data_IF_277215805022
#
_entry.id   IF_277215805022
#
_cell.length_a   1.000
_cell.length_b   1.000
_cell.length_c   1.000
_cell.angle_alpha   90.00
_cell.angle_beta   90.00
_cell.angle_gamma   90.00
#
_symmetry.space_group_name_H-M   'P 1'
#
loop_
_entity.id
_entity.type
_entity.pdbx_description
1 polymer ?
#
# COMPACT_ATOMS: atom_id res chain seq x y z
N UNK A 1 -14.86 16.03 -25.33
CA UNK A 1 -15.16 15.30 -24.64
C UNK A 1 -14.00 13.31 -23.67
N UNK A 2 -13.67 13.44 -23.04
CA UNK A 2 -15.03 12.78 -21.80
C UNK A 2 -15.34 11.50 -21.39
N UNK A 3 -14.30 10.86 -21.39
CA UNK A 3 -14.23 9.74 -20.79
C UNK A 3 -13.60 8.95 -19.95
N UNK A 4 -13.53 9.34 -18.68
CA UNK A 4 -13.05 8.57 -17.87
C UNK A 4 -13.53 7.20 -17.20
N UNK A 5 -12.82 6.12 -18.41
CA UNK A 5 -13.49 4.67 -18.18
C UNK A 5 -12.79 4.23 -17.13
N UNK A 6 -14.24 3.32 -16.90
CA UNK A 6 -14.47 2.55 -15.06
C UNK A 6 -13.41 1.66 -15.22
N UNK A 7 -11.96 1.80 -15.24
CA UNK A 7 -11.29 0.46 -15.84
C UNK A 7 -9.37 1.29 -15.29
N UNK A 8 -9.30 1.57 -13.94
CA UNK A 8 -8.17 1.80 -13.33
C UNK A 8 -8.01 1.29 -12.00
N UNK A 9 -8.24 -0.11 -12.16
CA UNK A 9 -8.51 -1.31 -10.71
C UNK A 9 -7.04 -1.53 -11.11
N UNK A 10 -5.66 -1.14 -10.54
CA UNK A 10 -4.95 -2.25 -10.71
C UNK A 10 -4.33 -3.50 -10.36
N UNK A 11 -4.62 -4.66 -10.41
CA UNK A 11 -4.07 -6.09 -10.42
C UNK A 11 -2.84 -6.17 -10.44
N UNK A 12 -2.09 -5.45 -10.79
CA UNK A 12 -0.43 -5.28 -10.77
C UNK A 12 -0.02 -4.30 -9.84
N UNK A 13 0.82 -4.17 -9.44
CA UNK A 13 1.51 -3.36 -8.63
C UNK A 13 1.96 -2.38 -9.40
N UNK A 14 2.01 -2.32 -10.32
CA UNK A 14 2.80 -1.52 -11.37
C UNK A 14 1.87 -0.81 -12.49
N UNK A 15 1.39 0.67 -12.65
CA UNK A 15 0.70 0.78 -13.27
C UNK A 15 1.04 1.91 -14.19
N UNK A 16 0.57 1.92 -15.51
CA UNK A 16 1.64 2.21 -16.55
C UNK A 16 0.62 3.39 -17.72
N UNK A 17 1.72 4.62 -17.37
CA UNK A 17 0.50 5.43 -18.32
C UNK A 17 1.10 6.47 -19.75
N UNK A 18 1.21 6.11 -20.57
CA UNK A 18 1.98 6.03 -21.72
C UNK A 18 2.89 5.10 -21.43
N UNK A 19 4.35 6.24 -21.77
CA UNK A 19 5.63 5.92 -21.29
C UNK A 19 6.18 5.43 -19.78
N UNK A 20 5.30 6.41 -19.18
CA UNK A 20 5.55 6.51 -17.66
C UNK A 20 5.19 5.09 -17.06
N UNK A 21 6.14 4.54 -16.45
CA UNK A 21 5.84 3.45 -15.27
C UNK A 21 5.80 4.24 -13.87
N UNK A 22 4.99 3.44 -12.81
CA UNK A 22 4.93 3.87 -11.32
C UNK A 22 4.11 2.46 -10.31
N UNK A 23 4.49 2.74 -8.89
CA UNK A 23 3.51 2.03 -8.31
C UNK A 23 2.07 2.08 -8.43
N UNK A 24 1.25 1.69 -8.51
CA UNK A 24 -0.05 1.85 -8.05
C UNK A 24 -0.31 2.21 -7.28
N UNK A 25 -1.24 2.80 -6.66
CA UNK A 25 -1.87 3.98 -5.59
C UNK A 25 -2.86 2.75 -4.77
N UNK A 26 -2.35 2.94 -3.05
CA UNK A 26 -4.25 1.91 -2.38
C UNK A 26 -5.39 2.34 -2.91
N UNK A 27 -5.69 3.40 -3.52
CA UNK A 27 -6.71 3.76 -3.83
C UNK A 27 -7.35 3.60 -5.12
N UNK A 28 -6.30 2.92 -6.05
CA UNK A 28 -6.39 2.47 -7.34
C UNK A 28 -6.65 0.58 -6.58
N UNK A 29 -6.60 -0.11 -6.10
CA UNK A 29 -6.54 -1.26 -5.47
C UNK A 29 -8.09 -1.64 -5.58
N UNK A 30 -8.43 -2.60 -6.37
CA UNK A 30 -9.78 -3.17 -6.79
C UNK A 30 -10.27 -3.49 -5.37
N UNK A 31 -11.43 -3.09 -4.73
CA UNK A 31 -12.01 -2.93 -3.70
C UNK A 31 -12.56 -4.60 -2.94
N UNK A 32 -12.22 -5.20 -3.88
CA UNK A 32 -12.23 -7.02 -3.58
C UNK A 32 -11.16 -7.48 -3.10
N UNK A 33 -10.32 -6.95 -3.67
CA UNK A 33 -8.28 -7.65 -3.35
C UNK A 33 -8.22 -6.84 -2.04
N UNK A 34 -8.69 -5.52 -1.24
CA UNK A 34 -8.41 -4.84 -0.41
C UNK A 34 -9.41 -5.22 0.87
N UNK A 35 -10.53 -5.90 0.48
CA UNK A 35 -11.19 -6.49 1.37
C UNK A 35 -10.57 -8.19 1.42
N UNK A 36 -9.98 -8.72 0.63
CA UNK A 36 -9.56 -10.22 0.45
C UNK A 36 -8.51 -10.09 -0.17
N UNK A 37 -7.49 -9.70 0.62
CA UNK A 37 -6.07 -9.87 0.00
C UNK A 37 -5.51 -11.48 -0.36
N UNK A 38 -5.01 -11.33 -1.78
CA UNK A 38 -4.48 -12.34 -2.19
C UNK A 38 -2.92 -12.45 -2.69
N UNK A 39 -2.12 -11.11 -2.33
CA UNK A 39 -1.19 -10.89 -2.72
C UNK A 39 -0.22 -9.68 -1.70
N UNK A 40 1.06 -10.05 -1.82
CA UNK A 40 1.66 -9.03 -0.73
C UNK A 40 1.45 -7.53 -0.61
N UNK A 41 1.34 -7.38 -2.49
CA UNK A 41 0.77 -5.99 -2.75
C UNK A 41 -0.64 -5.57 -2.19
N UNK A 42 -1.34 -6.70 -2.31
CA UNK A 42 -2.70 -6.43 -1.64
C UNK A 42 -2.77 -6.20 -0.07
N UNK A 43 -2.04 -6.77 0.52
CA UNK A 43 -1.61 -6.78 1.62
C UNK A 43 -0.98 -5.57 2.25
N UNK A 44 -0.14 -5.03 1.46
CA UNK A 44 0.64 -3.80 1.77
C UNK A 44 -0.09 -2.62 1.69
N UNK A 45 -1.15 -2.60 0.49
CA UNK A 45 -1.93 -1.51 0.02
C UNK A 45 -3.01 -1.31 1.04
N UNK A 46 -4.13 -2.36 1.65
CA UNK A 46 -4.83 -2.48 2.64
C UNK A 46 -4.11 -2.20 3.88
N UNK A 47 -2.69 -1.99 4.88
CA UNK A 47 -2.26 -1.69 5.18
C UNK A 47 -2.22 -0.18 5.80
N UNK A 48 -1.73 0.45 4.30
CA UNK A 48 -1.96 1.58 4.14
C UNK A 48 -3.42 2.74 4.46
N UNK A 49 -4.47 1.86 3.63
CA UNK A 49 -5.01 2.12 4.08
C UNK A 49 -6.15 2.14 5.48
N UNK A 50 -5.57 0.80 6.22
CA UNK A 50 -6.27 0.47 7.79
C UNK A 50 -5.58 2.02 8.65
N UNK A 51 -3.68 1.83 7.79
CA UNK A 51 -3.78 3.27 8.36
C UNK A 51 -4.10 4.61 8.36
N UNK A 52 -4.41 4.96 7.38
CA UNK A 52 -5.49 5.92 7.28
C UNK A 52 -6.85 6.26 8.11
N UNK A 53 -7.58 4.97 8.24
CA UNK A 53 -9.03 4.37 8.81
C UNK A 53 -8.33 5.07 10.54
N UNK A 54 -7.33 4.36 11.25
CA UNK A 54 -7.15 4.35 12.46
C UNK A 54 -5.55 4.65 12.87
N UNK A 55 -4.57 4.93 12.06
CA UNK A 55 -3.68 4.77 12.81
C UNK A 55 -2.76 3.63 12.81
N UNK A 56 -1.69 3.63 13.68
CA UNK A 56 -1.00 2.55 13.84
C UNK A 56 -1.56 1.29 14.40
N UNK A 57 -2.56 1.41 15.69
CA UNK A 57 -3.20 0.75 16.43
C UNK A 57 -4.13 -0.43 15.42
N UNK A 58 -4.74 0.29 14.35
CA UNK A 58 -5.83 -0.30 12.90
C UNK A 58 -4.32 -0.63 11.84
N UNK A 59 -3.38 -0.46 11.75
CA UNK A 59 -2.39 -0.81 10.66
C UNK A 59 -1.81 -2.39 11.87
N UNK A 60 -1.35 -2.22 12.68
CA UNK A 60 -1.29 -3.71 13.52
C UNK A 60 -2.15 -4.47 12.92
N UNK A 61 -3.57 -4.28 13.61
CA UNK A 61 -4.69 -5.13 14.02
C UNK A 61 -4.87 -5.78 12.57
N UNK A 62 -4.68 -4.93 11.12
CA UNK A 62 -4.63 -5.46 10.10
C UNK A 62 -3.77 -6.49 9.99
N UNK A 63 -1.86 -6.40 9.99
CA UNK A 63 -1.24 -7.47 9.63
C UNK A 63 -1.09 -8.47 10.53
N UNK A 64 -1.52 -8.57 11.88
CA UNK A 64 -2.48 -9.55 12.80
C UNK A 64 -2.98 -10.54 12.24
N UNK A 65 -4.37 -9.85 10.83
CA UNK A 65 -5.53 -10.65 10.50
C UNK A 65 -5.01 -11.45 9.26
N UNK A 66 -3.97 -10.45 8.55
CA UNK A 66 -3.95 -10.97 6.82
C UNK A 66 -2.28 -11.01 7.17
N UNK A 67 -1.51 -11.16 7.49
CA UNK A 67 -0.09 -10.96 7.59
C UNK A 67 0.86 -11.66 8.74
N UNK A 68 -0.05 -12.08 9.96
CA UNK A 68 0.74 -12.43 10.91
C UNK A 68 2.34 -13.63 10.52
N UNK A 69 1.78 -14.04 9.86
CA UNK A 69 3.37 -14.98 9.74
C UNK A 69 4.22 -14.40 8.88
N UNK A 70 4.06 -13.19 7.90
CA UNK A 70 4.33 -12.72 7.05
C UNK A 70 4.67 -11.23 7.53
N UNK A 71 4.36 -10.51 8.01
CA UNK A 71 4.58 -9.05 8.83
C UNK A 71 5.85 -8.64 8.66
N UNK A 72 6.51 -8.77 8.44
CA UNK A 72 8.44 -8.26 8.18
C UNK A 72 8.44 -8.31 6.66
N UNK A 73 7.92 -9.30 5.62
CA UNK A 73 7.72 -8.81 4.29
C UNK A 73 7.11 -7.91 4.09
N UNK A 74 5.44 -7.56 4.54
CA UNK A 74 4.93 -6.66 4.10
C UNK A 74 5.33 -5.36 4.57
N UNK A 75 6.14 -4.99 5.79
CA UNK A 75 7.11 -3.95 6.20
C UNK A 75 8.14 -4.07 5.02
N UNK A 76 8.74 -4.31 4.78
CA UNK A 76 9.80 -4.52 4.34
C UNK A 76 9.48 -3.72 2.94
N UNK A 77 8.29 -4.43 2.29
CA UNK A 77 7.52 -4.10 0.94
C UNK A 77 7.03 -2.32 1.25
N UNK A 78 6.41 -2.07 2.76
CA UNK A 78 6.03 -0.44 2.71
C UNK A 78 7.56 -0.03 2.56
N UNK A 79 8.59 -0.21 2.98
CA UNK A 79 10.20 0.25 2.99
C UNK A 79 10.24 0.44 1.06
N UNK A 80 10.15 -0.04 0.50
CA UNK A 80 10.34 -0.17 -0.75
C UNK A 80 9.15 0.70 -2.19
N UNK A 81 7.77 0.73 -0.65
CA UNK A 81 7.01 2.01 -1.43
C UNK A 81 7.16 2.81 -0.69
N UNK A 82 8.05 3.04 0.19
CA UNK A 82 8.06 4.59 0.90
C UNK A 82 9.27 5.14 -0.45
N UNK A 83 10.04 4.57 -1.05
CA UNK A 83 11.31 4.98 -1.53
C UNK A 83 11.04 5.36 -2.77
N UNK A 84 9.84 4.75 -3.64
CA UNK A 84 9.71 4.47 -4.74
C UNK A 84 8.43 5.32 -5.15
N UNK A 85 7.38 5.81 -4.02
CA UNK A 85 6.11 6.45 -3.95
C UNK A 85 6.68 8.14 -4.68
N UNK A 86 5.92 8.33 -5.56
CA UNK A 86 6.03 9.41 -6.15
C UNK A 86 5.72 10.67 -5.61
N UNK A 87 5.72 10.89 -4.58
CA UNK A 87 4.39 12.15 -4.23
C UNK A 87 5.16 12.32 -2.32
N UNK A 88 5.38 13.66 -2.75
CA UNK A 88 6.68 13.40 -0.88
C UNK A 88 5.52 13.20 0.36
N UNK A 89 4.15 13.35 -0.45
CA UNK A 89 3.39 13.17 1.56
C UNK A 89 3.30 11.76 1.67
N UNK A 90 3.58 11.19 0.46
CA UNK A 90 2.95 9.64 0.45
C UNK A 90 4.60 8.86 0.84
N UNK A 91 5.16 9.49 0.35
CA UNK A 91 6.69 8.92 1.27
C UNK A 91 6.83 8.97 2.69
N UNK A 92 6.51 10.52 3.10
CA UNK A 92 5.95 10.88 4.54
C UNK A 92 5.35 9.86 5.42
N UNK A 93 4.39 9.92 4.87
CA UNK A 93 3.04 8.82 5.07
C UNK A 93 3.63 7.38 5.53
N UNK A 94 4.60 6.60 4.60
CA UNK A 94 4.99 5.41 4.58
C UNK A 94 6.00 5.53 5.60
N UNK A 95 6.60 6.74 5.87
CA UNK A 95 7.90 6.67 6.97
C UNK A 95 7.32 6.35 8.17
N UNK A 96 6.38 7.71 8.29
CA UNK A 96 6.32 7.44 9.95
C UNK A 96 5.38 6.38 9.82
N UNK A 97 4.44 5.61 8.94
CA UNK A 97 4.03 3.93 9.35
C UNK A 97 5.06 3.45 9.77
N UNK A 98 6.66 2.79 9.36
CA UNK A 98 7.49 2.47 9.39
C UNK A 98 7.90 2.33 10.74
N UNK A 99 8.09 3.45 11.31
CA UNK A 99 8.58 4.12 12.54
C UNK A 99 7.63 3.30 13.57
N UNK A 100 6.23 4.00 13.38
CA UNK A 100 5.19 3.48 14.11
C UNK A 100 4.98 1.98 14.52
N UNK A 101 5.24 1.07 13.25
CA UNK A 101 5.01 -0.31 13.37
C UNK A 101 6.30 -0.98 13.78
N UNK A 102 7.66 -0.11 14.39
CA UNK A 102 8.47 -0.77 14.89
C UNK A 102 9.95 -0.32 14.09
N UNK A 103 10.26 0.23 12.85
CA UNK A 103 11.39 -0.19 12.04
C UNK A 103 11.45 0.74 11.95
N UNK A 104 13.08 1.10 12.43
CA UNK A 104 14.22 1.95 12.11
C UNK A 104 14.48 1.66 10.83
N UNK A 105 14.70 3.29 9.76
CA UNK A 105 14.89 3.51 8.88
C UNK A 105 16.36 3.55 8.80
N UNK A 106 17.46 3.04 8.51
CA UNK A 106 18.77 2.68 8.86
C UNK A 106 19.10 4.54 7.68
#
# INVERSE_FOLDING_TARGET
>A
GGRASKSEQAHAPLVRRGSKLRLALPEERQPARLANPQTDWDRLHGLIMAYREGDIPVARAYLQEHAAEHSDRIIDLLEVWAAEARHPDRQREARTMLYGLGRQLS
#
